data_IF_839737386201
#
_entry.id   IF_839737386201
#
_cell.length_a   1.000
_cell.length_b   1.000
_cell.length_c   1.000
_cell.angle_alpha   90.00
_cell.angle_beta   90.00
_cell.angle_gamma   90.00
#
_symmetry.space_group_name_H-M   'P 1'
#
loop_
_entity.id
_entity.type
_entity.pdbx_description
1 polymer ?
#
# COMPACT_ATOMS: atom_id res chain seq x y z
N UNK A 1 8.63 52.87 26.06
CA UNK A 1 7.52 51.97 25.80
C UNK A 1 6.74 51.67 24.20
N UNK A 2 7.85 50.91 22.98
CA UNK A 2 7.00 51.23 21.92
C UNK A 2 6.01 50.00 21.90
N UNK A 3 4.45 50.09 21.88
CA UNK A 3 3.42 49.24 21.95
C UNK A 3 4.01 48.56 20.26
N UNK A 4 4.32 47.43 20.00
CA UNK A 4 4.02 46.71 18.96
C UNK A 4 2.86 46.33 18.68
N UNK A 5 2.43 47.15 17.92
CA UNK A 5 1.16 47.20 17.39
C UNK A 5 1.22 46.02 16.21
N UNK A 6 0.55 44.73 16.72
CA UNK A 6 0.05 43.60 16.38
C UNK A 6 -0.71 44.21 15.00
N UNK A 7 0.03 43.83 13.68
CA UNK A 7 -1.23 44.29 12.62
C UNK A 7 -1.78 42.33 12.13
N UNK A 8 -1.73 41.83 13.29
CA UNK A 8 -2.69 40.87 13.16
C UNK A 8 -3.81 41.07 12.82
N UNK A 9 -4.58 41.69 11.69
CA UNK A 9 -6.04 42.35 11.48
C UNK A 9 -7.03 41.28 12.14
N UNK A 10 -8.06 41.80 13.03
CA UNK A 10 -8.86 41.11 13.48
C UNK A 10 -9.61 40.02 12.42
N UNK A 11 -9.77 40.92 11.16
CA UNK A 11 -10.25 39.65 10.17
C UNK A 11 -10.36 38.08 10.53
N UNK A 12 -8.60 37.88 10.56
CA UNK A 12 -8.41 36.58 10.63
C UNK A 12 -8.72 35.76 11.70
N UNK A 13 -8.80 36.67 13.22
CA UNK A 13 -9.13 35.55 13.68
C UNK A 13 -10.45 35.15 13.71
N UNK A 14 -11.33 35.41 13.25
CA UNK A 14 -12.77 34.96 12.96
C UNK A 14 -13.08 33.88 11.96
N UNK A 15 -11.51 33.45 11.11
CA UNK A 15 -11.60 32.23 10.57
C UNK A 15 -11.88 30.90 11.31
N UNK A 16 -11.07 30.96 12.75
CA UNK A 16 -10.98 29.75 13.28
C UNK A 16 -11.82 30.18 14.34
N UNK A 17 -12.59 30.75 14.81
CA UNK A 17 -13.78 31.01 15.76
C UNK A 17 -15.04 30.14 15.66
N UNK A 18 -16.13 29.39 16.57
CA UNK A 18 -16.90 28.86 15.56
C UNK A 18 -18.01 29.67 15.98
N UNK A 19 -18.91 29.76 14.54
CA UNK A 19 -19.79 31.06 13.74
C UNK A 19 -20.90 31.41 14.83
N UNK A 20 -21.45 29.45 15.75
CA UNK A 20 -22.29 29.82 16.39
C UNK A 20 -21.96 30.40 17.82
N UNK A 21 -21.04 30.67 18.17
CA UNK A 21 -20.64 31.39 19.52
C UNK A 21 -20.15 32.91 19.10
N UNK A 22 -19.62 33.17 17.93
CA UNK A 22 -19.14 34.60 17.69
C UNK A 22 -20.44 35.49 18.10
N UNK A 23 -21.58 35.27 17.67
CA UNK A 23 -22.31 36.38 18.39
C UNK A 23 -23.13 36.09 19.96
N UNK A 24 -22.70 35.05 20.62
CA UNK A 24 -22.78 34.98 21.74
C UNK A 24 -21.61 33.80 22.74
N UNK A 25 -21.20 34.86 23.40
CA UNK A 25 -19.73 34.07 23.82
C UNK A 25 -19.99 32.96 25.09
N UNK A 26 -21.41 32.81 25.92
CA UNK A 26 -21.74 32.28 26.49
C UNK A 26 -22.30 30.96 25.74
N UNK A 27 -22.16 30.62 24.52
CA UNK A 27 -22.52 29.16 23.88
C UNK A 27 -20.89 28.54 23.64
N UNK A 28 -20.00 29.27 24.04
CA UNK A 28 -18.17 28.91 24.40
C UNK A 28 -18.76 27.14 24.79
N UNK A 29 -18.08 26.16 24.10
CA UNK A 29 -18.18 24.71 25.18
C UNK A 29 -17.03 24.26 23.97
N UNK A 30 -16.46 22.65 24.25
CA UNK A 30 -15.59 21.76 24.25
C UNK A 30 -15.75 21.61 23.14
N UNK A 31 -17.39 21.76 22.54
CA UNK A 31 -17.70 21.46 20.44
C UNK A 31 -17.07 22.63 19.77
N UNK A 32 -17.16 24.12 20.57
CA UNK A 32 -16.77 25.12 20.01
C UNK A 32 -14.82 25.01 19.88
N UNK A 33 -14.54 24.36 20.87
CA UNK A 33 -12.55 24.25 20.97
C UNK A 33 -12.42 23.55 19.70
N UNK A 34 -13.41 22.46 19.23
CA UNK A 34 -13.34 21.33 18.27
C UNK A 34 -13.69 21.83 16.96
N UNK A 35 -14.26 22.54 16.71
CA UNK A 35 -14.46 23.37 15.53
C UNK A 35 -13.05 24.30 15.37
N UNK A 36 -12.41 25.07 16.09
CA UNK A 36 -10.90 25.60 15.84
C UNK A 36 -10.12 25.15 15.64
N UNK A 37 -9.95 23.72 16.15
CA UNK A 37 -8.85 22.89 15.91
C UNK A 37 -9.30 22.16 14.95
N UNK A 38 -10.35 22.15 14.30
CA UNK A 38 -10.82 21.11 12.62
C UNK A 38 -10.31 22.78 11.93
N UNK A 39 -10.40 23.60 12.24
CA UNK A 39 -10.25 25.24 11.13
C UNK A 39 -8.50 25.13 10.93
N UNK A 40 -7.85 25.53 12.09
CA UNK A 40 -6.63 25.04 12.31
C UNK A 40 -5.65 23.80 11.35
N UNK A 41 -6.18 22.75 11.46
CA UNK A 41 -6.04 22.14 11.08
C UNK A 41 -6.41 22.00 9.48
N UNK A 42 -7.35 22.52 8.83
CA UNK A 42 -7.65 22.63 7.46
C UNK A 42 -6.58 23.72 7.14
N UNK A 43 -6.63 25.25 7.84
CA UNK A 43 -5.45 26.07 7.49
C UNK A 43 -4.53 25.98 7.47
N UNK A 44 -3.46 24.53 7.88
CA UNK A 44 -2.16 23.89 8.03
C UNK A 44 -2.09 23.70 6.53
N UNK A 45 -2.99 22.70 6.52
CA UNK A 45 -2.56 21.86 5.53
C UNK A 45 -3.17 21.98 3.92
N UNK A 46 -4.22 23.18 3.66
CA UNK A 46 -4.43 24.04 2.56
C UNK A 46 -3.98 25.07 2.58
N UNK A 47 -2.98 25.92 3.17
CA UNK A 47 -1.90 27.45 3.26
C UNK A 47 -0.86 27.01 2.46
N UNK A 48 -0.24 25.64 2.65
CA UNK A 48 0.89 25.11 2.15
C UNK A 48 0.78 24.01 0.70
N UNK A 49 -0.18 23.76 0.44
CA UNK A 49 -0.39 22.89 -0.83
C UNK A 49 -1.60 23.43 -1.71
N UNK A 50 -2.65 24.53 -1.64
CA UNK A 50 -3.34 25.60 -2.49
C UNK A 50 -4.36 23.78 -2.00
N UNK A 51 -4.08 22.89 -2.09
CA UNK A 51 -5.62 21.60 -2.28
C UNK A 51 -6.14 21.36 -1.33
N UNK A 52 -7.30 21.49 -1.44
CA UNK A 52 -8.59 21.19 -0.38
C UNK A 52 -8.85 19.45 -0.28
N UNK A 53 -8.14 19.06 -0.56
CA UNK A 53 -7.89 17.75 -0.24
C UNK A 53 -6.93 16.86 0.07
N UNK A 54 -6.57 16.89 1.65
CA UNK A 54 -5.27 16.42 2.20
C UNK A 54 -6.01 15.21 3.07
N UNK A 55 -4.79 14.60 3.41
CA UNK A 55 -5.54 13.25 4.09
C UNK A 55 -6.44 13.37 5.94
N UNK A 56 -6.55 14.77 6.31
CA UNK A 56 -7.09 15.16 7.40
C UNK A 56 -8.70 15.49 6.87
N UNK A 57 -8.98 15.84 5.54
CA UNK A 57 -9.88 16.51 5.01
C UNK A 57 -11.07 15.85 6.54
N UNK A 58 -11.73 14.52 6.53
CA UNK A 58 -12.75 13.85 6.75
C UNK A 58 -12.56 14.30 8.17
N UNK A 59 -11.77 14.17 8.74
CA UNK A 59 -11.64 14.51 10.26
C UNK A 59 -12.13 16.24 10.62
N UNK A 60 -11.43 16.99 9.49
CA UNK A 60 -11.71 18.56 9.80
C UNK A 60 -13.20 18.96 9.31
N UNK A 61 -14.19 17.87 8.45
CA UNK A 61 -15.08 17.95 8.27
C UNK A 61 -16.46 17.38 9.72
N UNK A 62 -15.64 16.90 10.03
CA UNK A 62 -16.52 16.46 11.31
C UNK A 62 -16.14 17.49 12.40
N UNK A 63 -15.13 17.93 12.90
CA UNK A 63 -14.64 19.05 13.28
C UNK A 63 -15.43 20.25 13.37
N UNK A 64 -16.07 20.79 12.07
CA UNK A 64 -16.32 21.77 11.33
C UNK A 64 -18.02 21.83 11.23
N UNK A 65 -18.51 20.50 11.58
CA UNK A 65 -20.02 20.35 11.16
C UNK A 65 -20.34 21.44 11.75
N UNK A 66 -21.43 22.25 11.20
CA UNK A 66 -22.35 23.33 11.14
C UNK A 66 -23.46 22.53 12.71
N UNK A 67 -23.76 21.37 12.57
CA UNK A 67 -24.46 21.05 13.63
C UNK A 67 -23.40 20.15 14.57
N UNK A 68 -23.24 20.85 15.77
CA UNK A 68 -22.66 20.92 17.10
C UNK A 68 -22.51 19.17 17.47
N UNK A 69 -24.00 18.61 17.22
CA UNK A 69 -24.45 17.19 18.06
C UNK A 69 -23.35 16.25 17.29
N UNK A 70 -22.75 16.53 15.65
CA UNK A 70 -21.89 15.55 14.92
C UNK A 70 -20.55 15.55 14.85
N UNK A 71 -20.18 17.16 15.78
CA UNK A 71 -18.61 17.25 16.11
C UNK A 71 -18.06 16.11 16.93
N UNK A 72 -16.69 15.95 16.92
CA UNK A 72 -16.27 14.99 18.22
C UNK A 72 -16.79 15.64 19.63
N UNK A 73 -16.63 14.71 20.44
CA UNK A 73 -17.05 14.96 22.19
C UNK A 73 -15.92 15.29 22.39
N UNK A 74 -14.81 15.29 22.23
CA UNK A 74 -13.65 15.29 22.66
C UNK A 74 -12.25 15.73 22.13
N UNK A 75 -10.99 16.70 22.35
CA UNK A 75 -9.87 16.57 21.59
C UNK A 75 -9.32 15.30 21.62
N UNK A 76 -9.43 14.57 22.55
CA UNK A 76 -8.73 12.91 22.46
C UNK A 76 -9.70 12.44 21.50
N UNK A 77 -10.36 12.25 20.64
CA UNK A 77 -11.14 11.52 19.64
C UNK A 77 -10.78 11.75 18.79
N UNK A 78 -10.21 13.30 18.43
CA UNK A 78 -9.55 14.03 17.18
C UNK A 78 -8.12 13.15 17.39
N UNK A 79 -7.84 13.05 18.58
CA UNK A 79 -5.70 13.00 18.12
C UNK A 79 -5.90 11.66 17.81
N UNK A 80 -6.89 10.50 18.15
CA UNK A 80 -6.74 9.13 18.23
C UNK A 80 -7.19 8.78 16.40
N UNK A 81 -8.23 9.54 16.02
CA UNK A 81 -8.56 9.35 14.44
C UNK A 81 -7.30 10.26 13.80
N UNK A 82 -6.51 11.05 13.98
CA UNK A 82 -5.35 11.66 13.69
C UNK A 82 -3.98 10.36 13.75
N UNK A 83 -3.74 10.15 14.50
CA UNK A 83 -3.39 8.71 14.89
C UNK A 83 -3.29 7.32 14.12
N UNK A 84 -4.18 7.64 13.77
CA UNK A 84 -5.20 5.80 12.91
C UNK A 84 -4.88 6.26 11.51
N UNK A 85 -4.83 7.69 11.24
CA UNK A 85 -4.88 8.12 9.67
C UNK A 85 -3.30 8.58 9.53
N UNK A 86 -2.48 8.68 9.92
CA UNK A 86 -1.01 8.85 10.16
C UNK A 86 -0.40 7.35 10.40
N UNK A 87 -0.99 6.41 10.66
CA UNK A 87 -0.51 4.97 10.90
C UNK A 87 -0.81 4.29 9.96
N UNK A 88 -2.04 4.21 9.26
CA UNK A 88 -2.33 4.10 7.69
C UNK A 88 -1.80 4.56 6.54
N UNK A 89 -1.33 5.63 6.59
CA UNK A 89 -0.58 6.63 5.66
C UNK A 89 0.86 5.71 5.66
N UNK A 90 1.78 5.80 7.09
CA UNK A 90 3.17 4.88 6.87
C UNK A 90 2.85 3.60 6.57
N UNK A 91 1.81 2.94 6.85
CA UNK A 91 1.62 1.10 6.29
C UNK A 91 1.54 1.51 4.72
N UNK A 92 0.92 2.26 4.39
CA UNK A 92 0.73 2.15 2.86
C UNK A 92 2.16 2.48 1.76
N UNK A 93 2.99 3.96 2.64
CA UNK A 93 3.93 3.88 1.82
C UNK A 93 4.90 3.08 1.84
N UNK A 94 5.16 2.46 3.14
CA UNK A 94 6.15 1.09 3.61
C UNK A 94 5.88 -0.20 2.56
N UNK A 95 4.40 -0.57 2.40
CA UNK A 95 3.85 -1.31 1.23
C UNK A 95 4.06 -0.86 -0.14
N UNK A 96 4.14 0.31 -0.42
CA UNK A 96 4.44 0.66 -2.04
C UNK A 96 6.11 0.50 -1.81
N UNK A 97 6.68 0.80 -0.95
CA UNK A 97 8.41 0.98 -0.87
C UNK A 97 8.73 0.10 -1.18
N UNK A 98 8.07 -0.98 -0.59
CA UNK A 98 8.25 -2.85 -0.40
C UNK A 98 7.78 -3.39 -2.06
N UNK A 99 7.06 -2.97 -2.45
CA UNK A 99 7.06 -3.72 -3.82
C UNK A 99 7.92 -2.88 -4.91
N UNK A 100 8.07 -1.52 -4.70
CA UNK A 100 8.96 -0.41 -5.48
C UNK A 100 10.16 -1.42 -5.43
N UNK A 101 10.32 -2.40 -4.43
CA UNK A 101 11.96 -2.89 -4.55
C UNK A 101 11.92 -4.11 -5.01
N UNK A 102 10.62 -5.02 -5.13
CA UNK A 102 10.13 -5.97 -5.78
C UNK A 102 10.66 -5.99 -7.30
N UNK A 103 9.76 -4.96 -7.92
CA UNK A 103 10.05 -4.21 -9.25
C UNK A 103 11.27 -4.43 -9.89
N UNK A 104 12.49 -4.08 -9.20
CA UNK A 104 13.94 -3.35 -9.34
C UNK A 104 14.29 -4.78 -8.77
N UNK A 105 14.43 -6.16 -8.30
CA UNK A 105 14.60 -7.44 -7.98
C UNK A 105 15.70 -6.74 -7.19
N UNK A 106 15.52 -5.85 -6.22
CA UNK A 106 16.33 -5.69 -4.60
C UNK A 106 15.24 -6.20 -3.72
N UNK A 107 16.37 -7.02 -2.99
CA UNK A 107 15.79 -8.33 -1.66
C UNK A 107 16.59 -7.47 -0.49
N UNK A 108 15.49 -7.66 0.35
CA UNK A 108 16.26 -7.60 1.44
C UNK A 108 14.78 -8.17 2.96
N UNK A 109 15.54 -7.93 4.52
CA UNK A 109 14.35 -8.53 5.36
C UNK A 109 13.23 -8.11 5.10
N UNK A 110 12.46 -7.15 4.37
CA UNK A 110 11.18 -5.92 4.45
C UNK A 110 10.31 -6.81 3.52
N UNK A 111 11.55 -7.31 2.07
CA UNK A 111 11.14 -7.91 0.89
C UNK A 111 10.62 -9.40 1.45
N UNK A 112 11.72 -10.13 2.02
CA UNK A 112 11.36 -11.44 2.48
C UNK A 112 10.54 -11.14 3.20
N UNK A 113 10.04 -10.26 4.59
CA UNK A 113 8.78 -10.72 5.41
C UNK A 113 7.71 -10.85 4.45
N UNK A 114 7.66 -9.77 3.33
CA UNK A 114 6.37 -9.52 2.38
C UNK A 114 6.43 -10.62 1.91
N UNK A 115 6.92 -11.28 1.13
CA UNK A 115 7.19 -12.08 0.24
C UNK A 115 6.54 -13.56 1.33
N UNK A 116 7.27 -13.64 2.17
CA UNK A 116 6.90 -15.13 2.96
C UNK A 116 5.48 -14.88 3.89
N UNK A 117 4.46 -13.40 4.10
CA UNK A 117 3.23 -13.30 4.40
C UNK A 117 2.46 -13.35 3.16
N UNK A 118 2.75 -12.99 2.07
CA UNK A 118 1.98 -13.44 0.77
C UNK A 118 1.88 -15.12 0.82
N UNK A 119 3.22 -16.01 0.61
CA UNK A 119 3.25 -17.13 0.73
C UNK A 119 2.10 -18.16 1.70
N UNK A 120 2.26 -17.50 2.94
CA UNK A 120 1.78 -18.43 4.28
C UNK A 120 0.27 -17.57 3.91
N UNK A 121 -0.57 -16.91 2.88
CA UNK A 121 -1.51 -16.48 2.82
C UNK A 121 -2.22 -16.76 1.69
N UNK A 122 -1.41 -17.84 0.62
CA UNK A 122 -1.72 -18.11 -0.46
C UNK A 122 -1.88 -16.72 -1.19
N UNK A 123 -1.45 -15.85 -1.28
CA UNK A 123 -1.92 -14.94 -2.18
C UNK A 123 -0.28 -14.73 -3.12
N UNK A 124 0.68 -15.27 -3.12
CA UNK A 124 1.44 -14.69 -3.64
C UNK A 124 1.48 -14.75 -5.23
N UNK A 125 0.73 -15.56 -6.03
CA UNK A 125 0.15 -16.20 -7.37
C UNK A 125 -0.35 -15.03 -7.85
N UNK A 126 -1.47 -14.26 -7.37
CA UNK A 126 -2.16 -13.40 -7.51
C UNK A 126 -1.61 -12.34 -7.15
N UNK A 127 -0.83 -11.79 -6.73
CA UNK A 127 0.56 -10.73 -6.76
C UNK A 127 1.28 -10.48 -7.53
N UNK A 128 1.96 -12.06 -8.23
CA UNK A 128 2.83 -11.89 -9.29
C UNK A 128 1.96 -11.18 -10.72
N UNK A 129 0.93 -11.99 -10.92
CA UNK A 129 0.10 -11.61 -11.88
C UNK A 129 -0.47 -10.21 -11.97
N UNK A 130 -0.91 -9.60 -10.56
CA UNK A 130 -1.28 -8.25 -10.36
C UNK A 130 -0.09 -7.22 -11.14
N UNK A 131 1.27 -7.78 -10.41
CA UNK A 131 2.09 -6.35 -11.06
C UNK A 131 3.06 -7.46 -11.98
N UNK A 132 3.06 -7.95 -12.91
CA UNK A 132 3.33 -8.99 -13.80
C UNK A 132 4.94 -9.43 -13.84
N UNK A 133 5.12 -9.74 -13.28
CA UNK A 133 6.43 -9.48 -12.37
C UNK A 133 7.27 -11.40 -12.94
N UNK A 134 7.53 -11.25 -14.33
CA UNK A 134 8.27 -11.94 -14.83
C UNK A 134 9.66 -12.46 -14.28
N UNK A 135 10.33 -11.65 -13.76
CA UNK A 135 11.71 -11.42 -13.18
C UNK A 135 11.53 -11.91 -11.58
N UNK A 136 10.51 -12.58 -11.14
CA UNK A 136 10.19 -12.73 -9.78
C UNK A 136 10.92 -14.09 -9.37
N UNK A 137 11.40 -14.61 -10.45
CA UNK A 137 12.53 -16.09 -10.37
C UNK A 137 13.99 -15.20 -10.03
N UNK A 138 14.52 -13.97 -9.80
CA UNK A 138 15.46 -13.26 -9.22
C UNK A 138 15.32 -13.23 -7.88
N UNK A 139 14.37 -12.75 -7.38
CA UNK A 139 14.21 -12.37 -6.06
C UNK A 139 13.83 -13.94 -5.69
N UNK A 140 13.23 -14.54 -5.98
CA UNK A 140 13.35 -16.44 -5.30
C UNK A 140 14.63 -16.76 -5.01
N UNK A 141 15.29 -16.73 -6.27
CA UNK A 141 17.00 -16.74 -6.19
C UNK A 141 17.64 -17.00 -4.51
N UNK A 142 17.36 -15.76 -4.38
CA UNK A 142 18.34 -14.42 -3.12
C UNK A 142 17.41 -15.55 -2.07
N UNK A 143 16.33 -16.53 -1.56
CA UNK A 143 16.17 -16.77 -0.82
C UNK A 143 16.80 -18.64 -0.47
N UNK A 144 16.92 -18.45 1.08
CA UNK A 144 17.76 -20.09 0.88
C UNK A 144 16.71 -20.88 0.91
N UNK A 145 17.12 -22.33 0.08
CA UNK A 145 16.84 -23.73 -0.36
C UNK A 145 15.30 -23.70 0.26
N UNK A 146 14.96 -23.49 1.88
CA UNK A 146 13.72 -23.94 2.20
C UNK A 146 12.73 -23.13 2.05
N UNK A 147 13.26 -21.76 2.16
CA UNK A 147 12.13 -20.73 1.12
C UNK A 147 11.92 -21.01 -0.27
N UNK A 148 12.79 -20.77 -0.93
CA UNK A 148 12.53 -21.03 -2.13
C UNK A 148 11.78 -22.06 -2.34
N UNK A 149 11.69 -23.20 -2.26
CA UNK A 149 11.02 -24.81 -1.80
C UNK A 149 9.04 -24.17 -1.99
N UNK A 150 8.81 -24.08 -0.80
CA UNK A 150 7.94 -23.44 0.16
C UNK A 150 7.11 -22.31 -1.44
N UNK A 151 8.21 -21.39 -1.87
CA UNK A 151 7.37 -20.22 -2.00
C UNK A 151 6.67 -21.10 -4.05
N UNK A 152 7.97 -21.46 -4.42
CA UNK A 152 7.80 -22.40 -5.76
C UNK A 152 6.57 -23.44 -6.00
N UNK A 153 6.64 -24.06 -4.48
CA UNK A 153 4.87 -24.97 -4.65
C UNK A 153 4.17 -23.97 -4.37
N UNK A 154 4.07 -22.73 -3.52
CA UNK A 154 2.63 -21.86 -3.18
C UNK A 154 2.33 -21.83 -4.94
N UNK A 155 3.23 -21.24 -5.74
CA UNK A 155 3.06 -20.48 -7.11
C UNK A 155 2.13 -21.89 -7.66
N UNK A 156 3.11 -22.62 -7.51
CA UNK A 156 2.73 -23.84 -8.44
C UNK A 156 1.05 -24.38 -8.28
N UNK A 157 0.40 -24.16 -6.73
CA UNK A 157 -0.60 -24.63 -6.50
C UNK A 157 -1.79 -23.44 -6.78
N UNK A 158 -1.44 -22.50 -6.93
CA UNK A 158 -1.92 -21.26 -6.82
C UNK A 158 -1.59 -21.06 -8.29
N UNK A 159 -1.49 -20.62 -9.22
CA UNK A 159 -0.93 -20.39 -10.65
C UNK A 159 -2.11 -20.60 -11.39
N UNK A 160 -2.99 -21.85 -11.51
CA UNK A 160 -4.18 -21.94 -12.64
C UNK A 160 -5.52 -20.62 -12.15
N UNK A 161 -5.30 -20.65 -10.82
CA UNK A 161 -6.59 -19.52 -10.30
C UNK A 161 -5.99 -18.35 -10.95
N UNK A 162 -5.08 -18.14 -10.36
CA UNK A 162 -3.88 -17.01 -10.66
C UNK A 162 -4.56 -16.29 -12.44
N UNK A 163 -4.33 -17.29 -12.98
CA UNK A 163 -4.40 -16.63 -14.52
C UNK A 163 -5.63 -16.19 -15.25
N UNK A 164 -7.06 -16.98 -14.45
CA UNK A 164 -8.07 -16.93 -14.66
C UNK A 164 -8.43 -16.53 -16.39
N UNK A 165 -9.80 -16.26 -16.49
CA UNK A 165 -10.53 -16.73 -18.11
C UNK A 165 -9.61 -15.46 -18.60
N UNK A 166 -9.09 -15.72 -19.66
CA UNK A 166 -8.81 -14.20 -20.58
C UNK A 166 -7.25 -14.10 -20.31
N UNK A 167 -6.63 -14.36 -19.19
CA UNK A 167 -4.94 -13.84 -18.57
C UNK A 167 -3.67 -14.54 -19.16
N UNK A 168 -4.06 -14.81 -20.90
CA UNK A 168 -2.70 -15.17 -21.97
C UNK A 168 -1.46 -14.78 -21.09
N UNK A 169 -1.20 -13.49 -21.06
CA UNK A 169 0.31 -13.49 -20.44
C UNK A 169 0.38 -13.59 -18.83
N UNK A 170 -0.57 -13.69 -18.35
CA UNK A 170 0.17 -14.42 -16.86
C UNK A 170 0.27 -15.80 -17.50
N UNK A 171 0.29 -16.34 -18.02
CA UNK A 171 0.85 -18.32 -17.90
C UNK A 171 2.14 -17.84 -18.49
N UNK A 172 2.31 -16.98 -19.42
CA UNK A 172 3.65 -16.63 -19.57
C UNK A 172 4.87 -15.36 -18.56
N UNK A 173 4.41 -15.08 -17.73
CA UNK A 173 4.78 -14.67 -16.45
C UNK A 173 5.45 -15.67 -15.39
N UNK A 174 4.41 -17.00 -15.51
CA UNK A 174 4.43 -18.25 -14.63
C UNK A 174 5.88 -19.11 -15.28
N UNK A 175 5.29 -19.04 -16.67
CA UNK A 175 6.65 -19.44 -17.47
C UNK A 175 8.06 -19.10 -17.84
N UNK A 176 8.33 -17.72 -17.40
CA UNK A 176 9.59 -17.19 -17.30
C UNK A 176 9.86 -17.51 -16.03
N UNK A 177 9.03 -17.07 -15.07
CA UNK A 177 10.11 -17.80 -13.21
C UNK A 177 9.86 -18.83 -13.71
N UNK A 178 9.52 -19.77 -13.77
CA UNK A 178 9.62 -21.35 -14.02
C UNK A 178 11.19 -21.91 -14.58
N UNK A 179 11.17 -21.07 -16.10
CA UNK A 179 12.25 -20.91 -16.59
C UNK A 179 13.85 -20.70 -16.31
N UNK A 180 13.52 -19.39 -15.75
CA UNK A 180 14.39 -18.70 -14.88
C UNK A 180 15.34 -19.52 -13.69
N UNK A 181 14.21 -20.12 -12.41
CA UNK A 181 14.45 -21.12 -11.60
C UNK A 181 15.19 -22.44 -12.16
N UNK A 182 14.88 -22.73 -13.51
CA UNK A 182 15.31 -24.37 -13.67
C UNK A 182 17.00 -23.55 -14.29
N UNK A 183 16.99 -22.70 -15.31
CA UNK A 183 18.46 -22.15 -15.31
C UNK A 183 19.55 -21.90 -13.99
N UNK A 184 18.84 -21.56 -13.39
CA UNK A 184 19.82 -20.74 -11.88
C UNK A 184 19.80 -21.06 -11.33
N UNK A 185 18.65 -21.99 -10.53
CA UNK A 185 18.63 -22.89 -8.96
C UNK A 185 19.32 -23.79 -9.10
N UNK A 186 20.15 -24.06 -8.01
CA UNK A 186 20.78 -25.73 -7.98
C UNK A 186 20.09 -26.73 -7.16
N UNK A 187 18.86 -26.19 -6.82
CA UNK A 187 18.12 -27.04 -5.61
C UNK A 187 17.03 -28.32 -6.72
N UNK A 188 17.34 -29.23 -6.58
CA UNK A 188 16.76 -30.29 -7.38
C UNK A 188 15.04 -30.07 -7.39
N UNK A 189 15.12 -30.05 -6.55
CA UNK A 189 13.33 -30.30 -5.88
C UNK A 189 12.28 -29.09 -6.21
N UNK A 190 13.35 -27.50 -5.99
CA UNK A 190 13.08 -26.48 -6.92
C UNK A 190 12.70 -26.95 -8.18
N UNK A 191 13.69 -27.14 -8.90
CA UNK A 191 13.49 -27.66 -10.34
C UNK A 191 12.72 -27.71 -10.78
N UNK A 192 12.10 -29.62 -10.08
CA UNK A 192 11.22 -30.46 -10.47
C UNK A 192 10.17 -29.40 -10.43
N UNK A 193 9.67 -28.88 -9.58
CA UNK A 193 8.39 -27.83 -9.40
C UNK A 193 8.91 -27.40 -10.04
N UNK A 194 9.50 -26.28 -10.66
CA UNK A 194 9.62 -25.12 -11.56
C UNK A 194 9.36 -25.86 -13.33
N UNK A 195 10.07 -27.04 -13.38
CA UNK A 195 9.84 -27.81 -14.35
C UNK A 195 8.46 -27.84 -14.86
N UNK A 196 7.87 -28.68 -13.75
CA UNK A 196 6.38 -28.88 -13.67
C UNK A 196 5.24 -27.88 -14.27
N UNK A 197 5.58 -26.83 -13.33
CA UNK A 197 5.10 -25.42 -13.36
C UNK A 197 5.64 -25.09 -14.95
N UNK A 198 6.37 -25.33 -15.71
CA UNK A 198 6.77 -24.29 -16.49
C UNK A 198 6.20 -25.73 -17.87
N UNK A 199 5.99 -26.81 -18.09
CA UNK A 199 5.31 -28.24 -18.68
C UNK A 199 3.38 -27.33 -18.44
N UNK A 200 2.85 -27.82 -17.93
CA UNK A 200 1.51 -26.44 -17.44
C UNK A 200 1.22 -25.80 -18.23
N UNK A 201 2.34 -24.97 -18.40
CA UNK A 201 2.32 -23.41 -19.08
C UNK A 201 2.68 -23.92 -20.49
N UNK A 202 2.99 -24.98 -20.99
CA UNK A 202 3.10 -24.71 -22.06
C UNK A 202 2.22 -26.16 -22.95
N UNK A 203 1.47 -26.37 -22.31
CA UNK A 203 0.25 -26.90 -22.60
C UNK A 203 -0.74 -25.60 -22.78
N UNK A 204 -0.65 -24.80 -23.11
CA UNK A 204 -1.53 -23.50 -23.09
C UNK A 204 -0.94 -22.20 -23.99
N UNK A 205 0.42 -22.11 -23.92
CA UNK A 205 1.22 -21.54 -24.42
C UNK A 205 1.95 -21.39 -25.29
N UNK A 206 2.72 -21.05 -26.52
CA UNK A 206 3.32 -21.35 -27.68
C UNK A 206 4.51 -21.04 -26.98
N UNK A 207 4.90 -19.84 -26.62
CA UNK A 207 5.69 -18.80 -25.64
C UNK A 207 6.63 -19.96 -24.37
N UNK A 208 5.87 -20.60 -23.62
CA UNK A 208 6.18 -21.67 -22.57
C UNK A 208 6.97 -22.70 -23.08
N UNK A 209 6.36 -22.69 -24.63
CA UNK A 209 6.94 -24.22 -24.95
C UNK A 209 8.57 -24.17 -25.90
N UNK A 210 8.70 -22.77 -26.18
CA UNK A 210 9.78 -22.25 -26.82
C UNK A 210 10.87 -22.32 -25.37
N UNK A 211 10.42 -21.89 -24.06
CA UNK A 211 11.22 -21.94 -23.43
C UNK A 211 11.62 -23.16 -22.77
N UNK A 212 10.31 -24.39 -22.74
CA UNK A 212 10.87 -25.71 -22.41
C UNK A 212 12.02 -26.26 -23.34
N UNK A 213 11.08 -25.91 -24.77
CA UNK A 213 12.30 -26.57 -25.92
C UNK A 213 14.34 -26.77 -25.34
N UNK A 214 14.35 -24.95 -25.02
CA UNK A 214 15.47 -24.23 -24.54
C UNK A 214 16.29 -24.88 -23.39
N UNK A 215 15.31 -25.59 -22.50
CA UNK A 215 15.83 -26.38 -21.91
C UNK A 215 16.48 -27.54 -21.51
N UNK A 216 16.11 -28.24 -22.75
CA UNK A 216 16.48 -29.58 -23.20
C UNK A 216 17.51 -29.64 -24.35
N UNK A 217 17.93 -28.62 -24.44
CA UNK A 217 19.38 -28.14 -25.72
C UNK A 217 20.37 -28.06 -24.73
#
# INVERSE_FOLDING_TARGET
ERSIKSSYTEENTHLFVDPLAVSDFSKLDIKSDIYSIGKIIDYIFTFKEATYDHMFKTIVERATSRNKALRYDSVEHIINEIEEVLKNQSQKESKSSTINKILNNYYDTQVHEFIMGLVDSDRISKFIVTHQLSSFGEIIEQFESGYQIKIIQTIAFGYSEATGYGGWSNYDTFASIAYYLCKNVQNSEVVDIATSLLEECARIRYFAQELLEDLME
#
